data_IF_320432052300
#
_entry.id   IF_320432052300
#
_cell.length_a   1.000
_cell.length_b   1.000
_cell.length_c   1.000
_cell.angle_alpha   90.00
_cell.angle_beta   90.00
_cell.angle_gamma   90.00
#
_symmetry.space_group_name_H-M   'P 1'
#
loop_
_entity.id
_entity.type
_entity.pdbx_description
1 polymer ?
#
# COMPACT_ATOMS: atom_id res chain seq x y z
N UNK A 1 -15.84 12.38 15.29
CA UNK A 1 -16.59 12.19 14.26
C UNK A 1 -16.85 12.73 13.13
N UNK A 2 -16.78 12.85 11.76
CA UNK A 2 -17.40 13.87 10.80
C UNK A 2 -17.91 13.12 9.78
N UNK A 3 -19.24 13.67 10.12
CA UNK A 3 -20.17 13.17 9.18
C UNK A 3 -20.46 13.45 7.50
N UNK A 4 -19.55 13.24 6.90
CA UNK A 4 -19.04 13.65 5.85
C UNK A 4 -18.21 12.66 4.66
N UNK A 5 -18.66 12.59 3.50
CA UNK A 5 -17.46 11.67 2.65
C UNK A 5 -16.21 12.11 3.07
N UNK A 6 -15.52 10.95 3.07
CA UNK A 6 -13.87 11.45 3.78
C UNK A 6 -13.12 10.31 2.85
N UNK A 7 -12.03 10.39 2.38
CA UNK A 7 -10.90 10.01 1.56
C UNK A 7 -9.68 9.65 2.56
N UNK A 8 -8.87 8.87 2.65
CA UNK A 8 -7.42 8.28 3.08
C UNK A 8 -6.65 8.79 2.09
N UNK A 9 -5.94 9.67 2.02
CA UNK A 9 -5.17 10.42 0.91
C UNK A 9 -4.04 9.36 0.86
N UNK A 10 -2.85 9.08 1.72
CA UNK A 10 -1.95 8.45 1.87
C UNK A 10 -2.30 7.20 3.14
N UNK A 11 -1.67 5.75 2.74
CA UNK A 11 -1.67 5.17 3.58
C UNK A 11 -0.21 4.27 2.78
N UNK A 12 0.63 3.12 3.31
CA UNK A 12 1.65 2.40 2.64
C UNK A 12 1.69 1.44 3.76
N UNK A 13 2.33 0.55 3.31
CA UNK A 13 3.09 -0.74 4.54
C UNK A 13 4.22 -1.03 3.22
N UNK A 14 5.71 -0.67 4.53
CA UNK A 14 6.79 -1.52 3.32
C UNK A 14 7.38 -2.64 3.84
N UNK A 15 7.82 -3.10 3.40
CA UNK A 15 8.33 -4.54 3.79
C UNK A 15 10.25 -4.31 3.71
N UNK A 16 10.73 -5.18 4.56
CA UNK A 16 12.28 -5.24 4.58
C UNK A 16 12.98 -6.38 3.85
N UNK A 17 12.01 -7.25 3.47
CA UNK A 17 13.07 -8.45 2.60
C UNK A 17 13.31 -8.38 0.99
N UNK A 18 12.87 -6.67 0.67
CA UNK A 18 13.51 -6.78 -0.84
C UNK A 18 14.31 -5.82 -1.11
N UNK A 19 15.35 -5.43 -0.08
CA UNK A 19 16.93 -4.92 -0.47
C UNK A 19 17.12 -3.66 -0.11
N UNK A 20 15.93 -2.76 0.20
CA UNK A 20 16.03 -1.64 1.39
C UNK A 20 15.96 -1.85 3.18
N UNK A 21 16.62 -0.77 3.24
CA UNK A 21 16.40 -0.53 4.54
C UNK A 21 15.48 -0.31 5.70
N UNK A 22 14.81 1.15 4.67
CA UNK A 22 13.77 1.31 5.18
C UNK A 22 12.08 1.15 4.85
N UNK A 23 11.49 0.78 5.48
CA UNK A 23 9.68 0.63 5.29
C UNK A 23 8.94 1.47 5.54
N UNK A 24 9.20 3.16 5.51
CA UNK A 24 8.25 3.85 5.68
C UNK A 24 7.21 3.91 7.19
N UNK A 25 6.42 4.39 7.03
CA UNK A 25 5.59 4.35 8.91
C UNK A 25 5.14 3.40 9.36
N UNK A 26 5.04 2.17 8.35
CA UNK A 26 4.52 0.98 9.26
C UNK A 26 5.87 -0.28 8.27
N UNK A 27 6.78 -1.25 9.22
CA UNK A 27 7.40 -2.06 8.45
C UNK A 27 6.71 -3.19 8.55
N UNK A 28 7.04 -3.92 7.76
CA UNK A 28 6.37 -5.60 7.36
C UNK A 28 7.46 -6.21 7.44
N UNK A 29 7.78 -7.15 7.73
CA UNK A 29 9.29 -8.25 7.77
C UNK A 29 8.95 -9.24 6.67
N UNK A 30 7.95 -8.92 5.72
CA UNK A 30 8.18 -9.70 4.19
C UNK A 30 6.63 -9.09 3.72
N UNK A 31 6.65 -9.50 2.26
CA UNK A 31 5.60 -9.11 1.21
C UNK A 31 4.37 -9.57 1.77
N UNK A 32 4.56 -11.36 2.41
CA UNK A 32 3.25 -11.58 2.79
C UNK A 32 2.45 -10.76 3.95
N UNK A 33 3.34 -10.38 4.99
CA UNK A 33 2.78 -9.32 6.31
C UNK A 33 2.59 -8.08 5.29
N UNK A 34 2.98 -7.67 4.83
CA UNK A 34 3.00 -6.24 4.05
C UNK A 34 1.38 -6.83 3.33
N UNK A 35 1.16 -7.46 2.35
CA UNK A 35 -0.07 -7.86 1.32
C UNK A 35 -1.33 -8.75 2.97
N UNK A 36 -0.94 -8.78 3.85
CA UNK A 36 -2.32 -9.03 5.28
C UNK A 36 -2.67 -7.66 5.16
N UNK A 37 -2.15 -7.29 5.90
CA UNK A 37 -1.96 -5.86 6.75
C UNK A 37 -2.44 -4.52 5.81
N UNK A 38 -2.21 -4.83 4.22
CA UNK A 38 -2.63 -4.04 3.01
C UNK A 38 -4.28 -4.37 2.71
N UNK A 39 -4.50 -5.50 2.88
CA UNK A 39 -5.82 -6.06 2.96
C UNK A 39 -6.88 -5.78 3.89
N UNK A 40 -6.15 -6.45 4.79
CA UNK A 40 -7.37 -5.92 6.30
C UNK A 40 -7.53 -4.35 6.34
N UNK A 41 -5.99 -3.21 5.95
CA UNK A 41 -6.82 -1.56 6.09
C UNK A 41 -7.86 -1.67 5.37
N UNK A 42 -7.86 -2.14 3.93
CA UNK A 42 -8.79 -1.67 2.78
C UNK A 42 -10.10 -2.06 3.56
N UNK A 43 -9.98 -3.30 3.69
CA UNK A 43 -11.58 -4.10 3.66
C UNK A 43 -12.21 -3.24 5.22
N UNK A 44 -10.71 -3.20 6.26
CA UNK A 44 -11.70 -2.34 7.67
C UNK A 44 -12.17 -0.95 7.21
N UNK A 45 -11.43 -0.05 6.31
CA UNK A 45 -11.80 1.07 5.70
C UNK A 45 -13.30 1.53 4.69
N UNK A 46 -13.53 0.20 4.52
CA UNK A 46 -14.64 -0.01 3.28
C UNK A 46 -15.98 0.02 4.03
N UNK A 47 -15.42 -0.83 5.24
CA UNK A 47 -16.85 -1.03 6.19
C UNK A 47 -17.91 0.53 6.87
N UNK A 48 -16.75 1.59 6.95
CA UNK A 48 -17.03 2.71 7.83
C UNK A 48 -17.84 3.49 6.01
N UNK A 49 -19.51 3.89 6.32
CA UNK A 49 -20.13 4.73 5.27
C UNK A 49 -19.42 5.73 5.21
N UNK A 50 -18.73 6.30 5.61
CA UNK A 50 -18.10 7.91 5.47
C UNK A 50 -16.86 7.88 4.84
N UNK A 51 -16.16 6.89 3.88
CA UNK A 51 -14.83 6.43 3.60
C UNK A 51 -15.38 6.07 2.19
N UNK A 52 -15.39 7.01 1.25
CA UNK A 52 -15.42 6.69 -0.30
C UNK A 52 -14.37 6.49 -0.87
N UNK A 53 -13.19 6.56 -0.70
CA UNK A 53 -11.51 6.15 -1.13
C UNK A 53 -10.77 6.20 -0.01
N UNK A 54 -9.75 5.26 -0.50
CA UNK A 54 -8.40 4.94 -0.03
C UNK A 54 -7.38 5.18 -1.06
N UNK A 55 -6.30 6.12 -0.85
CA UNK A 55 -5.20 5.87 -2.11
C UNK A 55 -4.07 5.21 -1.29
N UNK A 56 -3.18 4.32 -1.93
CA UNK A 56 -2.16 3.91 -1.46
C UNK A 56 -0.93 4.73 -2.09
N UNK A 57 0.16 5.32 -0.77
CA UNK A 57 1.39 5.56 -1.23
C UNK A 57 2.49 4.79 -1.48
N UNK A 58 3.34 4.35 -2.23
CA UNK A 58 3.76 4.82 -3.15
C UNK A 58 3.44 4.04 -4.75
N UNK A 59 3.42 4.61 -5.73
CA UNK A 59 3.42 3.97 -7.52
C UNK A 59 4.64 2.57 -7.12
N UNK A 60 5.70 3.58 -7.85
CA UNK A 60 6.99 2.63 -7.27
C UNK A 60 7.63 2.77 -6.18
N UNK A 61 8.50 1.50 -6.04
CA UNK A 61 9.12 1.84 -5.06
C UNK A 61 10.65 3.10 -5.29
N UNK A 62 10.98 3.81 -4.07
CA UNK A 62 12.08 4.18 -4.11
C UNK A 62 13.22 3.93 -4.24
N UNK A 63 13.98 4.93 -5.30
CA UNK A 63 15.48 4.46 -5.22
C UNK A 63 16.57 3.91 -4.05
N UNK A 64 17.32 3.02 -4.11
CA UNK A 64 18.32 2.67 -2.96
C UNK A 64 19.03 4.09 -2.73
N UNK A 65 19.68 4.49 -3.89
CA UNK A 65 19.90 6.08 -3.11
C UNK A 65 19.20 7.06 -2.52
N UNK A 66 18.09 6.33 -2.50
CA UNK A 66 17.22 7.98 -1.71
C UNK A 66 16.54 9.00 -2.63
N UNK A 67 15.25 9.57 -2.58
CA UNK A 67 14.97 10.46 -3.35
C UNK A 67 15.50 11.49 -2.97
N UNK A 68 14.94 12.70 -3.29
CA UNK A 68 15.76 14.38 -2.96
C UNK A 68 15.69 15.02 -1.58
N UNK A 69 15.06 14.17 -0.59
CA UNK A 69 14.85 14.55 0.83
C UNK A 69 15.17 12.85 1.58
N UNK A 70 15.72 12.39 0.84
CA UNK A 70 16.91 10.85 1.56
C UNK A 70 15.78 9.69 1.50
N UNK A 71 14.82 9.85 1.28
CA UNK A 71 13.49 8.33 1.40
C UNK A 71 13.94 7.63 0.29
N UNK A 72 14.35 6.41 0.57
CA UNK A 72 14.27 5.18 0.18
C UNK A 72 13.63 4.04 0.48
N UNK A 73 12.44 4.24 0.34
CA UNK A 73 10.95 3.37 0.74
C UNK A 73 10.47 2.19 -0.05
N UNK A 74 10.40 0.78 0.06
CA UNK A 74 9.80 -0.41 -0.33
C UNK A 74 8.65 -0.39 0.05
N UNK A 75 7.50 0.68 -0.74
CA UNK A 75 6.49 0.44 -0.47
C UNK A 75 5.60 0.66 -2.21
N UNK A 76 6.64 0.80 -3.20
CA UNK A 76 5.99 0.38 -4.23
C UNK A 76 4.94 -0.35 -4.63
N UNK A 77 4.26 -0.29 -5.77
CA UNK A 77 3.13 -1.51 -6.52
C UNK A 77 4.00 -1.65 -7.74
N UNK A 78 4.91 -1.26 -7.98
CA UNK A 78 5.94 -2.11 -9.02
C UNK A 78 7.35 -1.64 -8.08
N UNK A 79 8.06 -2.05 -8.88
CA UNK A 79 9.63 -2.29 -8.44
C UNK A 79 9.97 -0.49 -8.94
N UNK A 80 11.63 -0.03 -8.86
CA UNK A 80 12.01 0.77 -9.19
C UNK A 80 12.39 0.98 -10.84
N UNK A 81 12.44 0.00 -11.50
CA UNK A 81 12.17 -0.33 -12.99
C UNK A 81 10.82 -0.59 -13.48
N UNK A 82 9.63 -0.30 -12.86
CA UNK A 82 8.72 -0.22 -13.47
C UNK A 82 8.54 -2.02 -13.70
N UNK A 83 8.70 -2.69 -12.89
CA UNK A 83 8.33 -3.97 -12.79
C UNK A 83 7.04 -4.05 -11.64
N UNK A 84 5.79 -5.08 -12.37
CA UNK A 84 4.80 -4.73 -11.26
C UNK A 84 5.25 -5.81 -9.85
N UNK A 85 5.06 -5.96 -9.03
CA UNK A 85 4.94 -6.84 -7.64
C UNK A 85 3.72 -7.45 -7.88
N UNK A 86 4.11 -9.24 -8.03
CA UNK A 86 2.97 -9.53 -8.38
C UNK A 86 1.90 -9.77 -6.93
N UNK A 87 2.30 -9.96 -6.10
CA UNK A 87 1.92 -9.94 -4.44
C UNK A 87 1.06 -8.84 -4.42
N UNK A 88 1.28 -7.60 -4.71
CA UNK A 88 0.45 -6.57 -5.21
C UNK A 88 -0.40 -6.56 -5.73
N UNK A 89 -0.56 -6.69 -7.39
CA UNK A 89 -1.07 -7.22 -8.20
C UNK A 89 -2.06 -8.12 -7.56
N UNK A 90 -2.26 -9.36 -7.31
CA UNK A 90 -2.55 -10.15 -6.55
C UNK A 90 -3.96 -9.31 -5.58
N UNK A 91 -3.00 -9.02 -4.64
CA UNK A 91 -3.98 -8.53 -3.45
C UNK A 91 -4.99 -7.76 -3.84
N UNK A 92 -4.67 -6.54 -4.88
CA UNK A 92 -5.68 -5.58 -5.08
C UNK A 92 -6.50 -5.76 -6.61
N UNK A 93 -6.09 -7.03 -6.74
CA UNK A 93 -7.40 -7.78 -7.84
C UNK A 93 -8.60 -8.87 -6.68
N UNK A 94 -8.07 -9.28 -5.42
CA UNK A 94 -8.76 -9.97 -4.50
C UNK A 94 -9.61 -8.81 -4.17
N UNK A 95 -9.25 -7.71 -4.26
CA UNK A 95 -9.76 -6.61 -2.81
C UNK A 95 -10.93 -5.87 -4.17
N UNK A 96 -10.87 -6.20 -5.35
CA UNK A 96 -11.46 -5.58 -6.22
C UNK A 96 -12.69 -6.58 -6.75
N UNK A 97 -12.11 -7.77 -6.49
CA UNK A 97 -13.21 -8.69 -6.77
C UNK A 97 -14.78 -8.52 -5.77
N UNK A 98 -13.78 -8.80 -4.65
CA UNK A 98 -14.75 -8.16 -3.01
C UNK A 98 -15.93 -7.09 -3.36
N UNK A 99 -14.85 -5.73 -3.47
CA UNK A 99 -15.76 -4.19 -3.76
C UNK A 99 -16.95 -4.36 -5.23
N UNK A 100 -16.50 -5.07 -5.63
CA UNK A 100 -17.29 -4.85 -7.17
C UNK A 100 -17.97 -5.96 -7.36
N UNK A 101 -18.24 -6.88 -6.45
CA UNK A 101 -19.24 -7.98 -6.55
C UNK A 101 -20.38 -7.83 -5.74
N UNK A 102 -21.39 -7.13 -7.01
CA UNK A 102 -22.55 -7.00 -6.50
C UNK A 102 -23.76 -7.99 -7.45
#
# INVERSE_FOLDING_TARGET
>A
MVDKPTIIGEFHFGSLDRGTMNSGLVPCRDMKERMAKYKAYVRHAIQDEHLVGVHWFFWCDMPLTGWMDGEDFLTGVTTVTDSPRPEMVEATRELAREFYRQ
#
